data_IF_037310560720
#
_entry.id   IF_037310560720
#
_cell.length_a   1.000
_cell.length_b   1.000
_cell.length_c   1.000
_cell.angle_alpha   90.00
_cell.angle_beta   90.00
_cell.angle_gamma   90.00
#
_symmetry.space_group_name_H-M   'P 1'
#
loop_
_entity.id
_entity.type
_entity.pdbx_description
1 polymer ?
#
# COMPACT_ATOMS: atom_id res chain seq x y z
N UNK A 1 -32.85 -21.75 21.96
CA UNK A 1 -32.23 -21.29 21.05
C UNK A 1 -31.25 -21.73 20.17
N UNK A 2 -31.67 -22.58 18.97
CA UNK A 2 -30.23 -23.21 18.26
C UNK A 2 -29.65 -22.09 17.85
N UNK A 3 -28.23 -22.65 18.07
CA UNK A 3 -27.26 -21.20 17.33
C UNK A 3 -27.52 -21.23 15.75
N UNK A 4 -27.77 -20.19 15.20
CA UNK A 4 -27.57 -20.02 13.86
C UNK A 4 -26.67 -20.70 13.56
N UNK A 5 -27.25 -21.45 12.41
CA UNK A 5 -26.04 -22.26 11.22
C UNK A 5 -24.78 -20.98 10.77
N UNK A 6 -23.20 -20.81 12.02
CA UNK A 6 -22.27 -20.46 11.02
C UNK A 6 -22.31 -20.49 9.58
N UNK A 7 -22.21 -19.50 9.26
CA UNK A 7 -21.70 -19.33 7.41
C UNK A 7 -20.36 -19.76 7.31
N UNK A 8 -20.00 -20.75 6.40
CA UNK A 8 -18.19 -20.91 6.33
C UNK A 8 -18.04 -20.34 5.59
N UNK A 9 -16.92 -19.11 5.62
CA UNK A 9 -16.22 -18.40 4.39
C UNK A 9 -16.29 -19.11 2.84
N UNK A 10 -16.45 -18.46 1.82
CA UNK A 10 -15.82 -18.79 0.44
C UNK A 10 -14.65 -18.32 -0.02
N UNK A 11 -14.02 -19.06 -0.80
CA UNK A 11 -12.93 -18.67 -1.61
C UNK A 11 -13.47 -18.32 -2.94
N UNK A 12 -13.86 -17.47 -3.56
CA UNK A 12 -14.38 -17.58 -5.14
C UNK A 12 -13.22 -16.21 -5.94
N UNK A 13 -13.06 -16.99 -7.24
CA UNK A 13 -12.22 -17.05 -8.50
C UNK A 13 -12.68 -16.58 -9.93
N UNK A 14 -12.21 -16.00 -10.52
CA UNK A 14 -13.19 -15.67 -12.10
C UNK A 14 -13.97 -15.89 -12.17
N UNK A 15 -14.91 -15.67 -12.74
CA UNK A 15 -16.58 -15.44 -13.06
C UNK A 15 -16.93 -15.34 -11.72
N UNK A 16 -17.12 -16.39 -11.01
CA UNK A 16 -17.60 -16.36 -9.24
C UNK A 16 -17.15 -15.17 -8.52
N UNK A 17 -15.95 -14.53 -8.41
CA UNK A 17 -15.46 -13.95 -7.73
C UNK A 17 -15.92 -12.35 -8.74
N UNK A 18 -16.39 -11.87 -9.72
CA UNK A 18 -16.66 -11.36 -10.85
C UNK A 18 -17.75 -10.69 -9.90
N UNK A 19 -18.85 -11.89 -10.17
CA UNK A 19 -20.40 -11.54 -9.56
C UNK A 19 -20.64 -11.08 -8.62
N UNK A 20 -19.80 -12.15 -7.52
CA UNK A 20 -19.64 -11.05 -6.17
C UNK A 20 -19.12 -9.98 -5.92
N UNK A 21 -18.63 -9.58 -6.80
CA UNK A 21 -17.74 -8.01 -6.38
C UNK A 21 -18.93 -7.36 -7.21
N UNK A 22 -20.48 -7.32 -6.90
CA UNK A 22 -21.50 -6.52 -7.33
C UNK A 22 -21.40 -5.27 -6.81
N UNK A 23 -21.97 -4.38 -7.07
CA UNK A 23 -21.72 -2.82 -6.88
C UNK A 23 -22.95 -3.01 -5.21
N UNK A 24 -21.90 -2.51 -4.26
CA UNK A 24 -22.38 -2.37 -2.76
C UNK A 24 -21.81 -3.61 -2.49
N UNK A 25 -21.05 -4.13 -2.24
CA UNK A 25 -20.52 -5.29 -1.97
C UNK A 25 -19.47 -5.30 -1.66
N UNK A 26 -18.88 -3.78 -1.89
CA UNK A 26 -17.00 -3.16 -0.61
C UNK A 26 -17.24 -1.62 -1.52
N UNK A 27 -17.27 -1.08 -0.33
CA UNK A 27 -17.06 0.22 -0.30
C UNK A 27 -15.78 0.96 -2.17
N UNK A 28 -15.16 -0.37 -2.28
CA UNK A 28 -14.55 0.08 -3.68
C UNK A 28 -14.76 -1.05 -4.78
N UNK A 29 -15.87 -1.54 -4.66
CA UNK A 29 -16.20 -2.75 -5.48
C UNK A 29 -15.82 -2.84 -7.07
N UNK A 30 -16.09 -1.54 -7.71
CA UNK A 30 -15.41 -0.84 -9.13
C UNK A 30 -13.76 -1.02 -8.79
N UNK A 31 -13.07 -0.92 -8.29
CA UNK A 31 -11.43 -1.11 -8.49
C UNK A 31 -11.32 -2.20 -8.37
N UNK A 32 -11.60 -3.20 -7.26
CA UNK A 32 -11.30 -4.67 -7.59
C UNK A 32 -11.94 -5.44 -8.99
N UNK A 33 -13.32 -5.10 -9.08
CA UNK A 33 -13.53 -5.36 -10.22
C UNK A 33 -12.84 -5.73 -11.31
N UNK A 34 -12.52 -4.59 -11.69
CA UNK A 34 -11.16 -4.32 -12.87
C UNK A 34 -9.70 -5.44 -12.46
N UNK A 35 -9.75 -5.21 -11.80
CA UNK A 35 -8.42 -6.67 -11.32
C UNK A 35 -8.83 -7.94 -11.54
N UNK A 36 -10.16 -8.32 -11.76
CA UNK A 36 -11.50 -9.46 -11.19
C UNK A 36 -11.10 -9.29 -12.78
N UNK A 37 -11.76 -8.77 -14.19
CA UNK A 37 -12.17 -8.65 -15.35
C UNK A 37 -10.91 -8.54 -16.21
N UNK A 38 -10.50 -7.93 -15.82
CA UNK A 38 -8.78 -7.78 -16.77
C UNK A 38 -7.75 -8.48 -16.61
N UNK A 39 -7.74 -8.54 -15.22
CA UNK A 39 -6.10 -9.29 -14.52
C UNK A 39 -5.21 -8.52 -14.08
N UNK A 40 -4.52 -8.80 -13.35
CA UNK A 40 -3.44 -8.16 -12.71
C UNK A 40 -2.59 -6.89 -13.42
N UNK A 41 -1.76 -7.85 -14.29
CA UNK A 41 -0.80 -7.51 -14.87
C UNK A 41 -1.56 -6.58 -16.17
N UNK A 42 -2.54 -6.70 -16.46
CA UNK A 42 -2.97 -5.66 -16.92
C UNK A 42 -3.02 -4.19 -16.70
N UNK A 43 -3.28 -3.95 -15.38
CA UNK A 43 -3.41 -2.61 -14.97
C UNK A 43 -2.34 -2.85 -14.21
N UNK A 44 -1.47 -3.41 -13.94
CA UNK A 44 -0.28 -3.10 -13.14
C UNK A 44 0.75 -3.96 -13.63
N UNK A 45 1.75 -3.85 -15.05
CA UNK A 45 2.84 -4.32 -15.75
C UNK A 45 3.43 -5.52 -14.69
N UNK A 46 4.03 -5.31 -13.42
CA UNK A 46 4.76 -6.38 -12.55
C UNK A 46 3.73 -7.16 -11.09
N UNK A 47 2.57 -6.90 -11.47
CA UNK A 47 1.67 -7.92 -10.87
C UNK A 47 1.16 -9.37 -11.53
N UNK A 48 1.80 -10.21 -11.47
CA UNK A 48 1.82 -11.73 -11.70
C UNK A 48 0.82 -12.45 -10.95
N UNK A 49 0.17 -11.96 -9.72
CA UNK A 49 -0.42 -12.98 -8.69
C UNK A 49 -2.12 -12.87 -9.18
N UNK A 50 -2.58 -14.30 -8.88
CA UNK A 50 -4.14 -14.37 -9.14
C UNK A 50 -5.27 -13.72 -7.84
N UNK A 51 -5.93 -12.93 -8.46
CA UNK A 51 -6.79 -12.24 -7.76
C UNK A 51 -8.65 -13.16 -7.56
N UNK A 52 -8.67 -12.71 -6.54
CA UNK A 52 -10.30 -13.15 -5.89
C UNK A 52 -10.88 -12.80 -4.52
N UNK A 53 -12.22 -12.82 -4.38
CA UNK A 53 -13.01 -13.13 -3.26
C UNK A 53 -12.86 -13.85 -2.39
N UNK A 54 -12.57 -13.58 -0.83
CA UNK A 54 -13.42 -14.07 0.08
C UNK A 54 -14.75 -13.45 0.88
N UNK A 55 -15.70 -14.28 0.90
CA UNK A 55 -16.66 -13.89 1.65
C UNK A 55 -16.93 -14.43 3.04
N UNK A 56 -17.55 -13.81 3.67
CA UNK A 56 -18.01 -14.68 4.98
C UNK A 56 -19.25 -13.44 5.84
N UNK A 57 -20.18 -13.92 6.67
CA UNK A 57 -21.03 -13.36 7.25
C UNK A 57 -21.63 -12.09 6.21
N UNK A 58 -21.67 -11.92 4.77
CA UNK A 58 -22.55 -10.94 4.00
C UNK A 58 -20.94 -10.19 4.05
N UNK A 59 -20.07 -9.88 4.35
CA UNK A 59 -18.99 -9.13 3.76
C UNK A 59 -18.12 -9.81 3.04
N UNK A 60 -17.51 -9.24 2.05
CA UNK A 60 -16.62 -10.09 0.94
C UNK A 60 -14.80 -9.11 1.05
N UNK A 61 -13.83 -9.77 1.10
CA UNK A 61 -12.17 -8.98 1.01
C UNK A 61 -11.69 -9.41 -0.32
N UNK A 62 -10.85 -8.68 -1.03
CA UNK A 62 -9.84 -8.78 -1.90
C UNK A 62 -8.91 -9.91 -1.42
N UNK A 63 -8.59 -11.00 -2.41
CA UNK A 63 -8.04 -11.57 -1.84
C UNK A 63 -6.42 -11.96 -3.28
N UNK A 64 -5.36 -12.39 -2.59
CA UNK A 64 -4.22 -12.37 -4.03
C UNK A 64 -3.56 -13.74 -3.68
N UNK A 65 -3.39 -14.58 -4.59
CA UNK A 65 -2.47 -15.55 -4.60
C UNK A 65 -1.11 -15.23 -5.48
N UNK A 66 0.19 -15.56 -4.41
CA UNK A 66 1.54 -15.75 -4.91
C UNK A 66 1.88 -17.35 -5.03
N UNK A 67 2.42 -17.94 -5.94
CA UNK A 67 2.68 -19.20 -5.84
C UNK A 67 4.59 -19.04 -5.93
N UNK A 68 4.67 -18.07 -6.68
CA UNK A 68 6.63 -18.06 -7.66
C UNK A 68 7.02 -17.19 -6.77
N UNK A 69 8.44 -16.80 -6.87
CA UNK A 69 9.22 -15.80 -6.67
C UNK A 69 9.16 -15.35 -7.98
N UNK A 70 8.82 -14.02 -8.50
CA UNK A 70 9.01 -13.23 -9.18
C UNK A 70 9.52 -12.00 -9.19
N UNK A 71 9.64 -10.75 -10.06
CA UNK A 71 10.00 -9.60 -9.86
C UNK A 71 8.67 -8.62 -9.86
N UNK A 72 7.96 -9.27 -8.71
CA UNK A 72 6.81 -8.53 -8.50
C UNK A 72 6.59 -7.59 -8.08
N UNK A 73 6.17 -6.65 -7.97
CA UNK A 73 5.75 -5.59 -7.03
C UNK A 73 5.88 -5.50 -5.65
N UNK A 74 6.38 -5.01 -4.67
CA UNK A 74 6.83 -5.21 -3.37
C UNK A 74 4.93 -5.42 -2.65
N UNK A 75 3.35 -4.70 -3.65
CA UNK A 75 2.93 -5.21 -2.66
C UNK A 75 1.99 -6.20 -2.56
N UNK A 76 2.40 -7.39 -3.88
CA UNK A 76 2.35 -8.77 -4.15
C UNK A 76 3.33 -9.55 -3.69
N UNK A 77 4.05 -8.99 -3.21
CA UNK A 77 5.87 -9.89 -2.78
C UNK A 77 6.18 -10.03 -1.26
N UNK A 78 6.65 -10.69 -0.45
CA UNK A 78 6.98 -10.12 1.04
C UNK A 78 8.44 -10.49 0.39
N UNK A 79 9.07 -10.90 -0.77
CA UNK A 79 10.57 -11.13 -1.38
C UNK A 79 11.27 -9.74 -2.02
N UNK A 80 9.97 -9.01 -2.66
CA UNK A 80 9.78 -7.86 -3.03
C UNK A 80 10.47 -7.16 -2.14
N UNK A 81 9.12 -7.11 -0.86
CA UNK A 81 9.05 -5.88 0.21
C UNK A 81 10.30 -6.00 1.29
N UNK A 82 10.77 -7.33 1.44
CA UNK A 82 11.99 -7.36 2.86
C UNK A 82 13.04 -8.04 2.36
N UNK A 83 13.55 -7.96 0.70
CA UNK A 83 14.57 -8.40 0.59
C UNK A 83 14.95 -7.48 -0.78
N UNK A 84 14.23 -7.53 -1.97
CA UNK A 84 14.99 -7.34 -3.54
C UNK A 84 14.75 -5.61 -3.12
N UNK A 85 13.89 -5.01 -2.61
CA UNK A 85 13.56 -3.62 -2.36
C UNK A 85 14.46 -2.47 -1.21
N UNK A 86 14.21 -3.31 -0.20
CA UNK A 86 15.78 -2.52 0.50
C UNK A 86 17.02 -2.63 -0.29
N UNK A 87 17.53 -3.99 -0.64
CA UNK A 87 18.72 -4.29 -1.38
C UNK A 87 18.86 -3.16 -2.36
N UNK A 88 18.09 -3.10 -3.28
CA UNK A 88 18.06 -1.67 -4.40
C UNK A 88 18.57 -0.58 -3.80
N UNK A 89 18.16 -0.12 -2.31
CA UNK A 89 18.50 1.06 -1.63
C UNK A 89 19.85 1.08 -1.05
N UNK A 90 20.46 -0.19 -1.15
CA UNK A 90 21.93 -0.24 -0.39
C UNK A 90 22.97 0.35 -1.13
N UNK A 91 22.94 0.79 -2.15
CA UNK A 91 23.91 2.03 -2.71
C UNK A 91 23.26 3.52 -2.81
N UNK A 92 22.71 3.91 -2.11
CA UNK A 92 22.44 4.69 -0.83
C UNK A 92 22.97 5.29 0.15
N UNK A 93 23.51 3.99 0.59
CA UNK A 93 24.53 4.19 2.52
C UNK A 93 25.95 4.47 1.55
N UNK A 94 26.42 6.06 1.87
CA UNK A 94 27.55 6.50 1.94
C UNK A 94 29.08 5.41 2.02
N UNK A 95 28.67 5.02 3.19
CA UNK A 95 30.25 4.47 3.75
C UNK A 95 30.27 2.49 2.84
N UNK A 96 31.45 2.21 2.08
CA UNK A 96 31.45 1.41 1.48
C UNK A 96 31.53 0.12 2.46
N UNK A 97 32.13 0.08 3.52
CA UNK A 97 32.43 -0.77 3.95
C UNK A 97 30.98 -1.18 4.95
N UNK A 98 30.14 -0.70 5.06
CA UNK A 98 28.79 -0.78 5.56
C UNK A 98 27.91 -1.08 4.58
N UNK A 99 27.88 -0.92 3.80
CA UNK A 99 26.89 -1.45 2.46
C UNK A 99 27.96 -2.74 2.05
N UNK A 100 29.00 -3.12 2.07
CA UNK A 100 29.59 -4.59 2.19
C UNK A 100 29.28 -5.17 3.03
N UNK A 101 28.95 -4.94 4.04
CA UNK A 101 28.36 -5.82 5.29
C UNK A 101 26.89 -6.02 5.37
N UNK A 102 26.20 -4.68 4.96
CA UNK A 102 24.50 -4.81 4.77
C UNK A 102 24.43 -6.16 3.23
N UNK A 103 25.10 -5.52 2.58
CA UNK A 103 25.02 -6.89 1.77
C UNK A 103 25.56 -8.35 1.94
N UNK A 104 26.33 -8.56 2.39
CA UNK A 104 26.43 -9.93 3.13
C UNK A 104 24.98 -10.04 3.94
N UNK A 105 24.72 -9.46 5.15
CA UNK A 105 23.36 -9.69 5.86
C UNK A 105 22.31 -10.16 4.34
N UNK A 106 22.20 -9.21 3.69
CA UNK A 106 21.16 -9.46 2.97
C UNK A 106 21.04 -10.89 2.25
N UNK A 107 22.37 -11.27 2.16
CA UNK A 107 22.51 -12.71 1.50
C UNK A 107 21.61 -13.54 2.43
N UNK A 108 22.46 -13.52 3.38
CA UNK A 108 21.90 -14.46 4.42
C UNK A 108 20.49 -14.22 4.65
N UNK A 109 19.70 -13.15 4.69
CA UNK A 109 18.59 -12.60 4.96
C UNK A 109 17.92 -13.42 3.57
N UNK A 110 17.93 -13.73 2.27
CA UNK A 110 17.64 -13.79 1.26
C UNK A 110 17.49 -15.91 1.18
N UNK A 111 18.77 -15.89 1.65
CA UNK A 111 18.75 -17.53 1.80
C UNK A 111 17.44 -18.15 3.03
N UNK A 112 17.47 -17.10 3.88
CA UNK A 112 15.86 -17.50 5.09
C UNK A 112 14.59 -17.23 4.20
N UNK A 113 14.52 -16.25 3.56
CA UNK A 113 13.53 -15.86 3.19
C UNK A 113 12.81 -16.77 1.37
N UNK A 114 14.16 -17.19 0.97
CA UNK A 114 13.74 -18.40 -0.19
C UNK A 114 13.33 -19.89 0.83
N UNK A 115 14.20 -20.18 2.29
CA UNK A 115 13.76 -21.40 2.50
C UNK A 115 12.29 -21.53 3.04
N UNK A 116 11.71 -20.26 3.63
CA UNK A 116 10.66 -19.77 3.86
C UNK A 116 9.61 -20.05 3.05
N UNK A 117 9.95 -19.85 2.04
CA UNK A 117 9.16 -19.53 0.45
C UNK A 117 7.88 -18.51 0.70
N UNK A 118 8.89 -17.59 1.23
CA UNK A 118 8.29 -16.00 1.46
C UNK A 118 6.62 -15.66 0.72
N UNK A 119 7.07 -16.14 -0.47
CA UNK A 119 6.29 -15.46 -1.82
C UNK A 119 5.10 -16.22 -1.93
N UNK A 120 5.06 -17.42 -1.17
CA UNK A 120 4.28 -18.57 -1.38
C UNK A 120 3.11 -18.12 -0.23
N UNK A 121 2.41 -17.54 -0.51
CA UNK A 121 1.42 -16.73 0.55
C UNK A 121 -0.64 -16.46 -0.35
N UNK A 122 -1.12 -16.48 0.84
CA UNK A 122 -2.68 -15.73 0.37
C UNK A 122 -2.27 -14.83 1.09
N UNK A 123 -2.69 -13.28 0.26
CA UNK A 123 -2.83 -12.34 0.61
C UNK A 123 -4.32 -12.22 1.20
N UNK A 124 -4.69 -11.88 2.45
CA UNK A 124 -6.45 -11.43 2.05
C UNK A 124 -7.00 -10.32 2.83
N UNK A 125 -7.77 -9.38 2.59
CA UNK A 125 -7.80 -7.91 2.74
C UNK A 125 -6.68 -7.18 1.57
N UNK A 126 -6.40 -7.74 0.94
CA UNK A 126 -5.04 -7.17 -0.17
C UNK A 126 -5.86 -6.48 -1.58
N UNK A 127 -5.58 -5.28 -1.22
CA UNK A 127 -5.78 -4.29 -2.79
C UNK A 127 -4.92 -4.42 -3.49
N UNK A 128 -3.95 -4.68 -3.39
CA UNK A 128 -2.76 -4.57 -4.08
C UNK A 128 -2.37 -3.03 -4.13
N UNK A 129 -2.96 -2.42 -3.30
CA UNK A 129 -2.22 -1.17 -2.88
C UNK A 129 -0.90 -1.10 -1.76
N UNK A 130 0.31 -0.11 -2.54
CA UNK A 130 0.88 0.10 -1.01
C UNK A 130 0.90 0.29 -0.08
N UNK A 131 -0.42 1.12 0.55
CA UNK A 131 -1.23 0.51 1.43
C UNK A 131 -2.61 0.39 1.58
N UNK A 132 -2.86 -0.69 2.07
CA UNK A 132 -4.37 -1.51 2.57
C UNK A 132 -4.72 -0.44 3.24
N UNK A 133 -6.10 -0.43 3.41
CA UNK A 133 -7.45 0.34 4.15
C UNK A 133 -8.27 -0.87 4.61
N UNK A 134 -8.14 -1.22 5.60
CA UNK A 134 -8.88 -2.14 6.28
C UNK A 134 -10.14 -1.99 6.95
N UNK A 135 -11.08 -2.45 6.38
CA UNK A 135 -12.75 -2.25 6.80
C UNK A 135 -13.00 -2.78 8.05
N UNK A 136 -13.72 -2.16 9.10
CA UNK A 136 -14.51 -2.97 9.78
C UNK A 136 -14.42 -4.31 9.83
N UNK A 137 -14.63 -4.97 11.12
CA UNK A 137 -14.56 -6.36 11.21
C UNK A 137 -13.43 -7.28 10.61
N UNK A 138 -12.75 -7.37 10.26
CA UNK A 138 -11.41 -7.83 9.26
C UNK A 138 -11.24 -8.73 10.71
N UNK A 139 -10.95 -7.99 11.81
CA UNK A 139 -10.17 -9.04 13.11
C UNK A 139 -11.16 -10.29 13.40
N UNK A 140 -12.39 -10.04 13.60
CA UNK A 140 -13.18 -10.58 14.49
C UNK A 140 -13.37 -12.07 13.35
N UNK A 141 -13.22 -11.68 11.76
CA UNK A 141 -13.56 -12.61 10.59
C UNK A 141 -12.12 -13.56 10.86
N UNK A 142 -11.20 -13.21 11.00
CA UNK A 142 -9.33 -13.71 11.06
C UNK A 142 -9.93 -14.88 11.29
N UNK A 143 -10.07 -15.91 12.15
CA UNK A 143 -9.84 -17.04 12.71
C UNK A 143 -10.88 -18.32 11.58
N UNK A 144 -11.94 -17.90 11.13
CA UNK A 144 -12.98 -18.92 10.22
C UNK A 144 -12.46 -18.57 9.00
N UNK A 145 -12.19 -17.42 8.52
CA UNK A 145 -11.36 -16.70 6.99
C UNK A 145 -9.91 -17.97 6.99
N UNK A 146 -8.95 -17.40 8.20
CA UNK A 146 -7.55 -18.09 8.08
C UNK A 146 -8.05 -19.70 8.20
N UNK A 147 -8.68 -20.28 8.67
CA UNK A 147 -8.99 -21.71 8.75
C UNK A 147 -9.47 -22.24 7.02
N UNK A 148 -10.28 -21.79 6.40
CA UNK A 148 -10.61 -21.83 4.99
C UNK A 148 -9.30 -21.36 3.97
N UNK A 149 -8.98 -20.36 4.34
CA UNK A 149 -7.84 -20.34 4.14
C UNK A 149 -6.62 -21.58 3.55
N UNK A 150 -6.33 -21.99 4.80
CA UNK A 150 -5.20 -22.71 5.00
C UNK A 150 -5.87 -24.29 4.93
N UNK A 151 -6.93 -24.51 4.72
CA UNK A 151 -7.84 -25.97 4.38
C UNK A 151 -7.39 -25.77 2.66
N UNK A 152 -7.52 -24.59 2.00
CA UNK A 152 -7.50 -24.21 0.75
C UNK A 152 -6.51 -24.65 -0.43
N UNK A 153 -5.45 -23.74 0.72
CA UNK A 153 -4.10 -23.54 0.38
C UNK A 153 -3.41 -24.08 1.06
N UNK A 154 -2.76 -25.49 1.83
CA UNK A 154 -2.07 -25.71 3.08
C UNK A 154 -0.65 -25.80 3.09
N UNK A 155 -0.14 -25.13 1.45
CA UNK A 155 1.49 -24.92 1.14
C UNK A 155 1.47 -23.58 1.64
N UNK A 156 0.72 -22.65 1.76
CA UNK A 156 1.01 -21.11 1.53
C UNK A 156 0.73 -20.45 3.20
N UNK A 157 1.65 -19.57 3.06
CA UNK A 157 1.27 -18.66 4.50
C UNK A 157 0.60 -17.85 4.52
N UNK A 158 -0.56 -17.41 5.08
CA UNK A 158 -2.01 -16.72 5.02
C UNK A 158 -1.63 -15.68 5.69
N UNK A 159 -1.15 -14.01 4.71
CA UNK A 159 -0.95 -12.84 5.40
C UNK A 159 -1.84 -11.76 5.36
N UNK A 160 -2.10 -10.71 5.87
CA UNK A 160 -2.56 -9.23 5.73
C UNK A 160 -1.72 -8.65 6.33
N UNK A 161 -1.56 -7.63 5.21
CA UNK A 161 -0.56 -6.19 5.20
C UNK A 161 -0.60 -5.12 5.62
N UNK A 162 -0.11 -3.86 6.08
CA UNK A 162 -1.00 -2.95 6.81
C UNK A 162 -1.22 -2.68 7.79
N UNK A 163 -0.97 -3.59 8.98
CA UNK A 163 -1.55 -3.51 9.96
C UNK A 163 -1.04 -2.58 11.14
N UNK A 164 -2.25 -1.28 11.50
CA UNK A 164 -0.72 -0.53 12.29
C UNK A 164 -2.15 -0.17 13.68
N UNK A 165 -1.91 0.14 14.72
CA UNK A 165 -2.64 0.51 15.60
C UNK A 165 -3.27 2.19 15.91
N UNK A 166 -3.11 2.97 15.00
CA UNK A 166 -3.88 4.11 15.08
C UNK A 166 -5.22 4.35 15.04
N UNK A 167 -5.46 3.95 14.65
CA UNK A 167 -7.17 3.67 14.12
C UNK A 167 -8.26 2.80 15.01
N UNK A 168 -7.06 1.59 15.52
CA UNK A 168 -7.88 0.29 15.97
C UNK A 168 -6.41 0.06 17.34
N UNK A 169 -6.23 0.54 18.21
CA UNK A 169 -5.37 0.47 19.28
C UNK A 169 -4.89 -1.23 19.19
N UNK A 170 -6.07 -1.98 19.24
CA UNK A 170 -6.37 -3.58 19.37
C UNK A 170 -5.88 -4.34 18.11
N UNK A 171 -5.82 -3.84 17.04
CA UNK A 171 -5.81 -4.32 15.52
C UNK A 171 -4.75 -5.95 15.97
N UNK A 172 -3.41 -4.99 15.57
CA UNK A 172 -2.09 -5.71 16.00
C UNK A 172 -2.59 -7.01 16.58
N UNK A 173 -2.62 -6.90 18.25
CA UNK A 173 -3.01 -8.03 18.92
C UNK A 173 -4.61 -8.80 19.18
N UNK A 174 -5.35 -8.55 18.30
CA UNK A 174 -6.33 -9.71 17.94
C UNK A 174 -5.79 -10.29 16.41
N UNK A 175 -5.03 -10.07 15.95
CA UNK A 175 -4.65 -10.63 14.77
C UNK A 175 -3.40 -11.90 15.68
N UNK A 176 -2.84 -11.24 16.43
CA UNK A 176 -1.70 -12.13 17.26
C UNK A 176 -2.60 -13.00 18.32
N UNK A 177 -3.40 -12.56 18.75
CA UNK A 177 -4.68 -13.60 19.46
C UNK A 177 -4.91 -14.50 18.80
N UNK A 178 -5.17 -14.07 17.14
CA UNK A 178 -6.16 -15.48 16.25
C UNK A 178 -4.75 -16.03 15.89
N UNK A 179 -3.19 -15.71 16.36
CA UNK A 179 -2.59 -17.10 15.94
C UNK A 179 -1.60 -16.57 14.88
N UNK A 180 -1.66 -15.23 14.45
CA UNK A 180 -0.70 -14.80 13.39
C UNK A 180 0.50 -14.12 14.00
N UNK A 181 2.19 -14.25 13.52
CA UNK A 181 3.13 -13.66 14.26
C UNK A 181 2.90 -12.29 13.21
N UNK A 182 3.25 -11.24 13.92
CA UNK A 182 3.47 -9.81 13.38
C UNK A 182 5.03 -9.50 13.04
N UNK A 183 4.75 -9.21 11.68
CA UNK A 183 6.48 -8.82 11.28
C UNK A 183 5.96 -6.87 11.23
N UNK A 184 7.63 -6.59 11.50
CA UNK A 184 7.58 -5.29 11.25
C UNK A 184 7.29 -4.88 9.52
N UNK A 185 6.69 -3.85 9.44
CA UNK A 185 6.67 -3.66 7.82
C UNK A 185 7.82 -3.05 7.49
N UNK A 186 6.86 -1.60 7.83
CA UNK A 186 8.15 -0.30 7.62
C UNK A 186 7.02 0.46 8.59
N UNK A 187 7.88 2.22 8.61
CA UNK A 187 7.63 3.14 9.52
C UNK A 187 6.74 4.18 8.27
N UNK A 188 5.19 4.70 8.98
CA UNK A 188 4.48 5.57 7.90
C UNK A 188 3.78 6.34 8.61
N UNK A 189 3.46 7.11 8.03
CA UNK A 189 2.86 8.73 8.64
C UNK A 189 1.47 9.14 8.37
N UNK A 190 0.82 9.50 9.39
CA UNK A 190 -0.35 9.52 9.46
C UNK A 190 -1.02 11.30 9.75
N UNK A 191 -2.01 11.66 8.61
CA UNK A 191 -2.56 13.43 9.00
C UNK A 191 -3.61 12.93 9.45
N UNK A 192 -3.99 13.16 10.85
CA UNK A 192 -5.39 13.29 11.43
C UNK A 192 -6.01 14.49 10.82
N UNK A 193 -7.14 14.57 9.53
CA UNK A 193 -8.13 15.70 9.38
C UNK A 193 -8.70 15.94 10.57
N UNK A 194 -8.99 14.60 11.91
CA UNK A 194 -9.75 15.48 12.89
C UNK A 194 -9.71 16.08 14.08
N UNK A 195 -8.31 16.08 13.82
CA UNK A 195 -7.24 17.30 14.52
C UNK A 195 -5.77 17.69 13.50
N UNK A 196 -6.42 18.77 13.09
CA UNK A 196 -5.93 19.71 11.95
C UNK A 196 -4.34 20.66 12.37
N UNK A 197 -4.27 20.48 13.51
CA UNK A 197 -3.04 20.49 14.13
C UNK A 197 -1.96 20.95 12.79
N UNK A 198 -1.56 20.07 11.50
CA UNK A 198 -0.95 20.11 10.96
C UNK A 198 -0.93 21.35 10.39
N UNK A 199 -1.82 21.79 9.63
CA UNK A 199 -2.30 23.09 9.15
C UNK A 199 -1.77 24.44 9.58
N UNK A 200 -1.48 24.63 11.16
CA UNK A 200 -0.55 25.73 11.55
C UNK A 200 1.13 25.38 11.53
N UNK A 201 1.67 24.09 10.93
CA UNK A 201 2.97 24.06 10.87
C UNK A 201 3.57 25.03 9.85
N UNK A 202 4.75 25.90 9.74
CA UNK A 202 5.46 26.91 9.12
C UNK A 202 5.67 26.28 7.88
N UNK A 203 5.67 24.72 7.26
CA UNK A 203 5.77 24.29 5.71
C UNK A 203 4.40 24.46 5.41
N UNK A 204 3.42 23.84 6.08
CA UNK A 204 2.57 23.79 5.38
C UNK A 204 1.36 25.31 4.89
N UNK A 205 1.68 26.31 6.34
CA UNK A 205 1.37 27.42 6.02
C UNK A 205 2.05 28.06 4.69
N UNK A 206 3.31 27.82 4.51
CA UNK A 206 4.55 28.54 3.46
C UNK A 206 4.08 27.61 1.56
N UNK A 207 3.62 26.25 1.84
CA UNK A 207 3.09 26.06 0.86
C UNK A 207 2.07 26.05 0.50
N UNK A 208 0.82 26.53 1.22
CA UNK A 208 -0.49 27.02 1.47
C UNK A 208 -0.90 28.24 0.16
N UNK A 209 0.26 29.20 0.86
CA UNK A 209 0.23 30.69 0.51
C UNK A 209 1.14 30.61 -1.17
N UNK A 210 2.05 29.67 -0.65
CA UNK A 210 2.69 29.44 -2.59
C UNK A 210 1.80 29.15 -3.34
N UNK A 211 0.89 27.76 -3.18
CA UNK A 211 0.03 27.52 -4.45
C UNK A 211 -1.26 28.38 -3.87
N UNK A 212 -1.73 29.13 -3.15
CA UNK A 212 -2.61 30.11 -3.26
C UNK A 212 -1.97 31.69 -4.76
N UNK A 213 -0.59 31.46 -4.72
CA UNK A 213 0.09 33.03 -5.12
C UNK A 213 0.25 32.05 -6.93
N UNK A 214 0.10 31.09 -6.96
CA UNK A 214 0.40 30.58 -8.17
C UNK A 214 -0.11 30.54 -9.70
N UNK A 215 0.94 30.84 -10.03
CA UNK A 215 0.38 31.91 -11.87
C UNK A 215 0.79 31.49 -12.80
N UNK A 216 1.96 30.50 -12.94
CA UNK A 216 2.16 29.52 -13.89
C UNK A 216 1.85 28.21 -13.69
N UNK A 217 0.98 27.46 -12.62
CA UNK A 217 0.09 26.51 -12.85
C UNK A 217 -1.14 26.37 -12.09
N UNK A 218 -2.09 25.91 -12.98
CA UNK A 218 -3.53 25.81 -12.54
C UNK A 218 -4.04 24.43 -11.68
N UNK A 219 -4.83 24.65 -10.51
CA UNK A 219 -4.95 23.57 -9.72
C UNK A 219 -5.81 22.54 -10.71
N UNK A 220 -5.69 21.39 -10.71
CA UNK A 220 -7.22 20.77 -11.30
C UNK A 220 -7.28 19.81 -10.21
N UNK A 221 -9.15 19.59 -10.10
CA UNK A 221 -9.57 19.10 -9.17
C UNK A 221 -10.42 17.76 -10.41
N UNK A 222 -10.79 16.79 -9.32
CA UNK A 222 -11.21 15.18 -10.56
C UNK A 222 -12.49 15.48 -11.18
N UNK A 223 -12.68 16.95 -11.39
CA UNK A 223 -13.70 17.10 -13.07
C UNK A 223 -12.96 17.79 -13.98
N UNK A 224 -11.94 17.80 -13.87
CA UNK A 224 -10.80 19.14 -14.78
C UNK A 224 -9.87 17.70 -15.34
N UNK A 225 -10.47 16.53 -15.31
CA UNK A 225 -9.42 15.23 -15.91
C UNK A 225 -9.80 14.19 -17.13
N UNK A 226 -9.89 14.01 -17.94
CA UNK A 226 -10.34 13.29 -18.86
C UNK A 226 -9.36 11.97 -19.16
N UNK A 227 -10.21 11.37 -19.89
CA UNK A 227 -9.19 9.81 -19.99
C UNK A 227 -8.23 10.31 -21.36
N UNK A 228 -8.22 11.35 -21.93
CA UNK A 228 -7.03 11.86 -22.75
C UNK A 228 -5.66 12.26 -22.08
N UNK A 229 -5.87 12.36 -20.27
CA UNK A 229 -4.92 12.67 -19.57
C UNK A 229 -4.12 11.27 -18.95
N UNK A 230 -4.96 10.40 -19.23
CA UNK A 230 -4.36 8.84 -18.38
C UNK A 230 -2.74 8.78 -18.95
N UNK A 231 -2.26 8.90 -20.59
CA UNK A 231 -1.34 8.77 -20.63
C UNK A 231 -0.15 8.94 -19.74
N UNK A 232 -0.42 10.69 -20.14
CA UNK A 232 0.56 11.64 -19.29
C UNK A 232 0.89 11.44 -17.78
N UNK A 233 -0.62 11.68 -16.94
CA UNK A 233 -0.78 10.87 -15.91
C UNK A 233 -0.03 9.48 -15.03
N UNK A 234 0.33 8.19 -16.02
CA UNK A 234 1.11 7.12 -15.74
C UNK A 234 2.29 7.37 -16.24
N UNK A 235 2.84 8.41 -16.97
CA UNK A 235 4.23 9.17 -17.48
C UNK A 235 4.78 9.33 -15.87
N UNK A 236 4.13 10.56 -15.63
CA UNK A 236 4.44 11.60 -14.28
C UNK A 236 4.37 10.55 -13.24
N UNK A 237 3.71 9.31 -12.87
CA UNK A 237 3.82 8.39 -12.00
C UNK A 237 4.89 7.65 -11.99
N UNK A 238 5.10 7.22 -13.24
CA UNK A 238 6.44 6.33 -13.62
C UNK A 238 7.56 7.07 -13.81
N UNK A 239 7.97 8.73 -13.78
CA UNK A 239 8.62 9.24 -13.65
C UNK A 239 9.90 9.19 -12.24
N UNK A 240 8.73 9.49 -11.44
CA UNK A 240 8.90 9.77 -9.88
C UNK A 240 9.08 8.09 -9.41
N UNK A 241 8.16 7.10 -9.64
CA UNK A 241 7.69 5.89 -8.80
C UNK A 241 8.50 4.83 -8.81
N UNK A 242 8.97 4.92 -10.64
CA UNK A 242 9.76 3.63 -11.49
C UNK A 242 10.55 3.92 -11.85
N UNK A 243 11.41 5.33 -12.63
CA UNK A 243 12.85 5.90 -12.92
C UNK A 243 13.23 6.16 -11.48
N UNK A 244 13.20 7.11 -11.28
CA UNK A 244 13.65 7.98 -9.80
C UNK A 244 13.80 6.94 -8.39
N UNK A 245 12.44 6.21 -8.12
CA UNK A 245 12.76 5.07 -6.75
C UNK A 245 13.41 4.08 -7.39
N UNK A 246 12.17 2.83 -7.52
CA UNK A 246 11.85 1.78 -7.96
C UNK A 246 11.43 0.80 -8.89
N UNK A 247 11.94 0.10 -9.44
CA UNK A 247 10.97 -0.71 -10.43
C UNK A 247 10.29 -1.76 -9.71
N UNK A 248 10.49 -2.09 -8.32
CA UNK A 248 9.57 -2.88 -7.65
C UNK A 248 8.44 -2.01 -6.86
N UNK A 249 8.14 -0.90 -7.00
CA UNK A 249 6.69 -0.17 -7.25
C UNK A 249 5.74 -0.63 -8.28
N UNK A 250 4.50 -0.48 -7.77
CA UNK A 250 3.45 -0.81 -9.04
C UNK A 250 3.79 -0.22 -10.37
N UNK A 251 4.15 -1.11 -11.17
CA UNK A 251 3.85 -0.65 -12.93
C UNK A 251 2.69 -0.17 -12.83
N UNK A 252 2.06 0.61 -12.62
CA UNK A 252 0.43 1.62 -13.32
C UNK A 252 0.73 1.47 -14.76
N UNK A 253 -0.02 1.17 -15.71
CA UNK A 253 -0.45 1.02 -17.38
C UNK A 253 -1.41 2.30 -17.31
N UNK A 254 -1.05 2.37 -18.36
CA UNK A 254 -2.04 3.85 -18.95
C UNK A 254 -3.79 3.39 -19.17
N UNK A 255 -3.75 1.79 -19.09
CA UNK A 255 -5.38 1.46 -18.61
C UNK A 255 -5.66 1.56 -17.23
N UNK A 256 -4.87 1.12 -16.32
CA UNK A 256 -4.89 1.54 -15.28
C UNK A 256 -5.73 3.03 -14.54
N UNK A 257 -5.03 3.98 -15.47
CA UNK A 257 -5.33 5.49 -15.18
C UNK A 257 -6.63 5.79 -15.49
N UNK A 258 -6.74 5.27 -16.72
CA UNK A 258 -8.36 5.19 -17.70
C UNK A 258 -9.56 4.65 -17.25
N UNK A 259 -8.93 3.85 -16.81
CA UNK A 259 -10.32 2.94 -15.52
C UNK A 259 -10.28 4.04 -14.36
N UNK A 260 -9.45 4.02 -13.86
CA UNK A 260 -9.54 5.24 -12.56
C UNK A 260 -9.96 6.53 -12.52
N UNK A 261 -10.57 6.80 -13.85
CA UNK A 261 -10.70 8.35 -13.90
C UNK A 261 -12.31 8.06 -14.90
N UNK A 262 -12.25 7.20 -15.29
CA UNK A 262 -13.91 6.57 -16.19
C UNK A 262 -14.63 6.07 -14.50
N UNK A 263 -14.07 5.63 -13.72
CA UNK A 263 -14.94 4.82 -13.25
C UNK A 263 -14.28 5.20 -11.43
N UNK A 264 -14.01 6.49 -10.96
CA UNK A 264 -13.73 7.33 -10.31
C UNK A 264 -13.07 6.49 -8.82
N UNK A 265 -12.48 5.79 -8.97
CA UNK A 265 -12.19 4.94 -7.73
C UNK A 265 -10.68 5.63 -7.33
N UNK A 266 -10.21 6.74 -7.90
CA UNK A 266 -9.41 7.39 -7.73
C UNK A 266 -9.87 8.92 -7.68
N UNK A 267 -9.61 9.55 -6.56
CA UNK A 267 -9.97 10.97 -6.40
C UNK A 267 -8.88 11.95 -6.99
N UNK A 268 -8.35 12.22 -8.39
CA UNK A 268 -6.94 12.87 -8.88
C UNK A 268 -7.49 14.31 -8.49
N UNK A 269 -6.37 15.03 -8.13
CA UNK A 269 -5.21 16.19 -8.43
C UNK A 269 -4.39 17.01 -9.23
N UNK A 270 -4.36 17.56 -9.50
CA UNK A 270 -2.71 17.38 -11.01
C UNK A 270 -2.54 19.29 -10.38
N UNK A 271 -1.51 19.38 -11.32
CA UNK A 271 -1.23 20.85 -11.32
C UNK A 271 -0.92 21.14 -12.92
N UNK A 272 -1.52 21.75 -13.22
CA UNK A 272 -1.47 22.21 -14.92
C UNK A 272 -0.73 23.06 -15.49
N UNK A 273 0.23 23.34 -16.23
CA UNK A 273 1.03 24.91 -16.65
C UNK A 273 -0.25 25.01 -17.34
N UNK A 274 -0.01 27.09 -17.30
CA UNK A 274 -0.88 27.69 -18.22
C UNK A 274 -0.81 27.51 -19.58
N UNK A 275 0.43 26.66 -20.30
CA UNK A 275 0.38 25.82 -21.66
C UNK A 275 -0.73 24.70 -21.82
N UNK A 276 -1.26 24.32 -20.73
CA UNK A 276 -2.36 23.19 -20.87
C UNK A 276 -1.94 21.99 -20.47
N UNK A 277 -0.05 21.64 -20.14
CA UNK A 277 0.70 20.48 -19.80
C UNK A 277 0.03 19.98 -18.85
N UNK A 278 0.09 18.84 -18.11
CA UNK A 278 -0.05 18.47 -16.72
C UNK A 278 1.62 18.06 -16.24
N UNK A 279 1.65 18.81 -15.05
CA UNK A 279 3.20 18.87 -14.12
C UNK A 279 3.06 17.95 -13.05
N UNK A 280 2.23 17.74 -12.92
CA UNK A 280 2.02 16.93 -11.40
C UNK A 280 0.92 16.00 -11.20
N UNK A 281 0.67 15.70 -10.79
CA UNK A 281 -0.78 14.70 -10.35
C UNK A 281 -0.85 13.73 -8.66
N UNK A 282 -1.91 13.85 -8.17
CA UNK A 282 -1.99 12.96 -6.98
C UNK A 282 -3.20 12.44 -7.08
N UNK A 283 -3.17 11.06 -6.79
CA UNK A 283 -4.44 9.78 -6.72
C UNK A 283 -5.09 9.43 -5.76
N UNK A 284 -6.40 9.85 -4.77
CA UNK A 284 -6.48 9.65 -3.06
C UNK A 284 -7.43 8.46 -3.57
N UNK A 285 -7.41 7.40 -2.65
CA UNK A 285 -8.04 6.16 -2.46
C UNK A 285 -8.37 6.34 -0.94
N UNK A 286 -9.75 6.08 -0.62
CA UNK A 286 -10.52 6.29 0.28
C UNK A 286 -11.41 5.11 0.63
N UNK A 287 -11.40 4.95 1.83
CA UNK A 287 -12.60 3.80 2.42
C UNK A 287 -12.47 3.68 3.77
N UNK A 288 -13.91 3.75 4.54
CA UNK A 288 -13.80 4.15 5.98
C UNK A 288 -13.50 5.02 6.63
N UNK A 289 -13.70 6.50 5.54
CA UNK A 289 -13.22 7.62 6.27
C UNK A 289 -11.53 7.72 6.33
N UNK A 290 -10.73 6.70 5.88
CA UNK A 290 -9.36 6.79 5.64
C UNK A 290 -9.14 7.31 4.28
N UNK A 291 -8.25 7.96 3.66
CA UNK A 291 -7.54 8.19 3.00
C UNK A 291 -6.47 7.84 2.90
N UNK A 292 -5.92 7.32 1.53
CA UNK A 292 -4.11 6.92 1.09
C UNK A 292 -3.62 7.59 -0.31
N UNK A 293 -2.47 7.51 -0.71
CA UNK A 293 -2.15 8.12 -1.75
C UNK A 293 -1.41 7.24 -2.98
N UNK A 294 -2.11 6.07 -3.63
CA UNK A 294 -1.08 4.72 -3.89
C UNK A 294 -0.74 5.34 -5.16
N UNK A 295 -1.08 7.01 -5.66
CA UNK A 295 -1.01 7.31 -7.10
C UNK A 295 -0.35 8.67 -6.42
N UNK A 296 1.03 8.95 -7.09
CA UNK A 296 1.67 10.46 -7.15
C UNK A 296 2.81 10.08 -7.76
N UNK A 297 2.91 11.82 -8.70
CA UNK A 297 3.74 11.90 -9.72
C UNK A 297 3.71 13.25 -10.19
N UNK A 298 4.89 13.43 -10.72
CA UNK A 298 5.36 14.90 -11.31
C UNK A 298 6.56 15.09 -12.28
N UNK A 299 6.64 15.65 -12.61
CA UNK A 299 7.26 15.98 -13.93
C UNK A 299 8.82 16.21 -13.25
N UNK A 300 9.66 15.39 -13.29
CA UNK A 300 11.28 15.47 -12.92
C UNK A 300 12.32 16.15 -13.40
N UNK A 301 11.76 16.11 -14.57
CA UNK A 301 12.39 17.12 -15.81
C UNK A 301 12.35 18.93 -15.18
N UNK A 302 11.69 19.59 -14.84
CA UNK A 302 11.21 20.35 -13.86
C UNK A 302 12.18 20.97 -13.20
N UNK A 303 12.44 22.21 -12.63
CA UNK A 303 12.93 22.74 -11.42
C UNK A 303 12.54 22.42 -10.19
N UNK A 304 13.36 21.90 -9.67
CA UNK A 304 13.03 21.63 -7.90
C UNK A 304 12.40 22.90 -7.40
N UNK A 305 12.38 24.13 -8.06
CA UNK A 305 12.23 25.17 -7.78
C UNK A 305 10.40 25.83 -7.40
N UNK A 306 9.85 24.66 -8.74
CA UNK A 306 8.43 24.86 -8.87
C UNK A 306 7.60 24.39 -7.59
N UNK A 307 8.58 23.61 -6.75
CA UNK A 307 7.93 22.49 -5.89
C UNK A 307 6.41 22.11 -6.24
N UNK A 308 6.30 21.40 -6.77
CA UNK A 308 5.36 20.41 -7.57
C UNK A 308 4.45 20.01 -6.80
N UNK A 309 5.76 18.57 -6.07
CA UNK A 309 5.22 17.80 -5.12
C UNK A 309 4.73 18.74 -3.71
N UNK A 310 5.54 19.20 -3.28
CA UNK A 310 4.94 19.73 -1.95
C UNK A 310 3.46 20.83 -2.13
N UNK A 311 3.15 21.27 -3.00
CA UNK A 311 2.22 21.87 -3.60
C UNK A 311 0.93 21.36 -3.73
N UNK A 312 1.52 19.72 -4.71
CA UNK A 312 0.15 18.96 -4.28
C UNK A 312 0.13 18.59 -2.80
N UNK A 313 0.96 18.59 -2.09
CA UNK A 313 0.61 17.61 -0.62
C UNK A 313 -0.09 18.82 0.17
N UNK A 314 0.39 20.12 -0.12
CA UNK A 314 -0.27 21.31 0.45
C UNK A 314 -1.89 21.19 0.60
N UNK A 315 -2.38 21.05 -0.78
CA UNK A 315 -3.77 20.78 -1.48
C UNK A 315 -3.94 19.04 -0.50
N UNK A 316 -3.42 18.58 -0.76
CA UNK A 316 -4.26 17.02 0.03
C UNK A 316 -4.15 17.24 1.50
N UNK A 317 -3.17 18.14 2.17
CA UNK A 317 -3.42 17.84 3.75
C UNK A 317 -4.97 19.37 3.75
N UNK A 318 -4.73 19.80 3.18
CA UNK A 318 -6.46 21.21 3.66
C UNK A 318 -7.54 20.20 2.69
N UNK A 319 -7.38 19.15 1.79
CA UNK A 319 -8.75 18.43 1.59
C UNK A 319 -9.14 17.35 3.25
N UNK A 320 -7.96 17.01 3.49
CA UNK A 320 -7.89 16.16 4.47
C UNK A 320 -8.19 16.64 5.84
N UNK A 321 -8.27 17.32 5.92
CA UNK A 321 -8.57 18.48 7.09
C UNK A 321 -10.19 19.13 7.08
N UNK A 322 -10.18 19.59 6.00
CA UNK A 322 -11.61 19.67 5.28
C UNK A 322 -12.86 18.44 5.72
N UNK A 323 -12.37 17.63 4.86
CA UNK A 323 -12.91 16.28 5.56
C UNK A 323 -13.07 15.86 6.69
N UNK A 324 -12.08 15.98 7.55
CA UNK A 324 -11.91 15.47 8.45
C UNK A 324 -11.68 13.92 8.86
N UNK A 325 -10.62 13.33 7.75
CA UNK A 325 -10.36 12.63 7.01
C UNK A 325 -8.94 12.31 7.86
N UNK A 326 -8.22 10.75 8.00
CA UNK A 326 -7.44 10.23 8.23
C UNK A 326 -6.42 10.42 6.80
N UNK A 327 -5.46 10.52 6.74
CA UNK A 327 -4.86 10.19 5.88
C UNK A 327 -3.40 9.54 5.70
N UNK A 328 -2.98 7.85 5.17
CA UNK A 328 -2.20 7.15 5.40
C UNK A 328 -1.53 7.56 4.41
N UNK A 329 -0.25 8.56 5.01
CA UNK A 329 0.67 8.95 3.33
C UNK A 329 1.88 7.93 3.59
N UNK A 330 1.70 7.10 3.57
CA UNK A 330 2.59 5.53 3.36
C UNK A 330 4.12 5.91 4.07
N UNK A 331 5.10 4.93 4.27
CA UNK A 331 6.34 5.21 4.33
C UNK A 331 7.32 6.66 3.15
N UNK A 332 8.88 6.43 3.64
CA UNK A 332 9.36 7.56 2.73
C UNK A 332 9.45 8.96 3.11
N UNK A 333 10.54 9.91 2.91
CA UNK A 333 10.45 10.71 2.97
C UNK A 333 9.79 11.36 4.18
N UNK A 334 10.84 11.00 5.57
CA UNK A 334 9.64 10.98 7.04
C UNK A 334 10.25 12.20 7.47
N UNK A 335 11.30 12.54 7.28
CA UNK A 335 11.92 14.04 7.45
C UNK A 335 10.65 15.17 6.97
N UNK A 336 10.27 15.58 5.36
CA UNK A 336 9.76 16.11 4.96
C UNK A 336 8.14 15.80 5.53
N UNK A 337 7.59 14.88 5.97
CA UNK A 337 6.45 14.33 6.70
C UNK A 337 6.22 14.93 7.93
N UNK A 338 7.27 14.60 8.99
CA UNK A 338 7.24 15.19 10.29
C UNK A 338 7.41 16.69 10.11
N UNK A 339 8.01 17.27 9.68
CA UNK A 339 8.28 18.99 9.70
C UNK A 339 6.60 19.39 9.11
N UNK A 340 6.19 18.82 8.66
CA UNK A 340 4.40 18.72 8.28
C UNK A 340 3.53 18.71 9.08
N UNK A 341 4.00 18.14 10.14
CA UNK A 341 3.23 17.51 11.47
C UNK A 341 2.54 15.89 11.11
N UNK A 342 3.07 14.85 10.57
CA UNK A 342 2.86 13.76 10.37
C UNK A 342 3.27 13.15 11.30
N UNK A 343 2.14 12.20 12.47
CA UNK A 343 2.42 11.35 13.05
C UNK A 343 3.40 9.58 12.48
N UNK A 344 4.58 9.66 13.24
CA UNK A 344 5.04 8.44 12.75
C UNK A 344 4.25 7.23 13.61
N UNK A 345 4.18 5.98 12.53
CA UNK A 345 3.61 4.67 13.15
C UNK A 345 4.24 3.70 12.48
N UNK A 346 4.68 2.38 13.14
CA UNK A 346 5.16 0.78 12.84
C UNK A 346 3.64 0.32 11.70
N UNK A 347 4.00 0.09 11.07
CA UNK A 347 3.13 -0.97 10.20
C UNK A 347 3.78 -1.91 10.30
N UNK A 348 2.78 -3.13 10.62
CA UNK A 348 2.91 -4.69 10.65
C UNK A 348 2.44 -5.48 9.54
N UNK A 349 3.42 -6.41 8.99
CA UNK A 349 2.43 -7.55 8.17
C UNK A 349 1.72 -8.96 9.21
N UNK A 350 1.15 -9.56 8.99
CA UNK A 350 0.69 -10.72 10.11
C UNK A 350 0.39 -11.88 9.15
N UNK A 351 1.38 -12.87 9.22
CA UNK A 351 1.45 -13.80 8.66
C UNK A 351 0.97 -14.90 9.58
N UNK A 352 0.13 -15.93 9.28
CA UNK A 352 -0.38 -17.41 9.85
C UNK A 352 0.33 -18.63 8.91
N UNK A 353 1.46 -19.21 9.85
CA UNK A 353 2.29 -20.19 9.55
C UNK A 353 2.20 -21.36 10.52
N UNK A 354 1.46 -21.79 10.85
CA UNK A 354 1.75 -22.52 11.71
C UNK A 354 1.37 -24.32 11.86
N UNK A 355 0.21 -24.05 10.36
CA UNK A 355 0.28 -25.32 9.52
C UNK A 355 1.30 -25.44 8.61
N UNK A 356 2.64 -24.81 8.26
CA UNK A 356 3.37 -25.23 7.66
C UNK A 356 4.71 -25.86 8.01
N UNK A 357 5.59 -26.65 7.00
CA UNK A 357 6.30 -27.65 7.57
C UNK A 357 7.05 -26.70 8.92
N UNK A 358 7.84 -28.14 9.43
CA UNK A 358 8.58 -27.34 10.63
C UNK A 358 9.98 -26.34 10.46
N UNK A 359 10.54 -26.14 9.14
CA UNK A 359 11.68 -25.91 8.70
C UNK A 359 11.18 -24.73 8.09
N UNK A 360 9.92 -24.73 7.33
CA UNK A 360 9.58 -23.09 7.23
C UNK A 360 8.81 -22.54 8.02
N UNK A 361 8.33 -22.94 8.92
CA UNK A 361 8.27 -22.42 10.52
C UNK A 361 9.58 -21.83 10.88
N UNK A 362 10.73 -22.56 11.62
CA UNK A 362 11.50 -22.01 11.75
C UNK A 362 12.24 -21.19 11.37
N UNK A 363 12.66 -21.12 9.93
CA UNK A 363 12.97 -19.51 8.59
C UNK A 363 12.16 -18.87 9.08
N UNK A 364 10.45 -18.89 9.65
CA UNK A 364 9.68 -17.55 9.45
C UNK A 364 9.67 -17.15 10.28
N UNK A 365 10.36 -17.66 11.90
CA UNK A 365 10.72 -17.27 13.10
C UNK A 365 11.81 -16.74 13.43
N UNK A 366 12.80 -16.92 12.26
CA UNK A 366 14.42 -16.73 12.28
C UNK A 366 14.04 -15.33 11.43
N UNK A 367 13.53 -15.17 10.40
CA UNK A 367 12.90 -13.63 9.75
C UNK A 367 12.38 -12.68 10.72
N UNK A 368 11.21 -12.93 11.50
CA UNK A 368 10.74 -12.95 11.96
C UNK A 368 11.70 -11.76 13.29
N UNK A 369 13.01 -12.46 14.08
CA UNK A 369 13.56 -12.17 14.94
C UNK A 369 14.63 -11.03 14.53
N UNK A 370 14.88 -11.00 12.98
CA UNK A 370 15.73 -10.24 12.71
C UNK A 370 14.82 -8.93 12.29
N UNK A 371 13.89 -9.29 11.79
CA UNK A 371 13.07 -7.71 11.36
C UNK A 371 12.28 -7.18 12.53
N UNK A 372 12.11 -7.52 13.16
CA UNK A 372 11.13 -7.13 15.13
C UNK A 372 12.32 -6.94 15.62
N UNK A 373 13.34 -7.05 15.58
CA UNK A 373 14.54 -6.75 16.34
C UNK A 373 15.46 -5.26 15.49
N UNK A 374 16.58 -5.42 14.97
CA UNK A 374 17.43 -5.06 14.55
C UNK A 374 17.19 -4.04 13.35
N UNK A 375 15.87 -4.70 12.59
CA UNK A 375 15.17 -3.65 11.03
C UNK A 375 14.33 -2.98 11.97
N UNK A 376 13.59 -3.06 12.55
CA UNK A 376 12.42 -2.19 13.37
C UNK A 376 13.50 -0.68 13.98
N UNK A 377 14.72 -1.60 14.73
CA UNK A 377 15.40 -0.13 15.74
C UNK A 377 15.82 0.90 14.68
N UNK A 378 15.91 0.01 13.42
CA UNK A 378 16.91 1.08 12.41
C UNK A 378 15.59 1.94 11.73
N UNK A 379 14.46 1.35 11.21
CA UNK A 379 13.18 1.95 11.44
C UNK A 379 12.69 3.39 12.05
N UNK A 380 12.53 3.08 13.21
CA UNK A 380 12.32 3.97 14.31
C UNK A 380 13.44 5.15 14.63
N UNK A 381 14.73 4.56 14.51
CA UNK A 381 15.78 5.42 14.59
C UNK A 381 15.71 6.59 13.21
N UNK A 382 16.16 6.36 12.04
CA UNK A 382 16.29 6.99 10.73
C UNK A 382 14.63 7.41 10.38
N UNK A 383 13.47 6.93 10.75
CA UNK A 383 12.35 7.69 10.15
C UNK A 383 11.68 7.34 9.14
N UNK A 384 12.60 6.13 8.48
CA UNK A 384 12.33 5.23 7.10
C UNK A 384 11.70 4.96 6.70
#
# INVERSE_FOLDING_TARGET
>A
MMPAARVSPRLLWGAEALEACSDGATENAAYWRAFLSEGPAALAANYHVRVGLVGHEGRVWPVTLGDRPRAEAYPASLHSHYVAYPRAELDLVPSPALRRAARAGFTLFDGLARLARVDRTVQWSSWLLSTNLHAPGLAPAAPEVTAELVRLHPGHAILVRNLHPYLDPHLPDRFAAAGYDLFTARQIYLFDGRRPDFLTRYNVKTDLKTLARQTTHRLCLAADFTEDDAPRIAELYRLLYLDKHSPLNPAYTVEFVRRALRERWLDFRGLRHVSGRLDGVCGCFVADGVATTPFFGHDTTQPPTLGLYRLLVARLLQETAAAGRVLNYSSGAGAFKRHRGAVPVIEFNALYTRHLPPVRRAAFAALRLLINGPVRRFLEKEGV
#
